data_IF_592261961945
#
_entry.id   IF_592261961945
#
_cell.length_a   1.000
_cell.length_b   1.000
_cell.length_c   1.000
_cell.angle_alpha   90.00
_cell.angle_beta   90.00
_cell.angle_gamma   90.00
#
_symmetry.space_group_name_H-M   'P 1'
#
loop_
_entity.id
_entity.type
_entity.pdbx_description
1 polymer ?
#
# COMPACT_ATOMS: atom_id res chain seq x y z
N UNK A 1 8.82 12.11 5.70
CA UNK A 1 8.29 11.75 3.76
C UNK A 1 9.21 11.36 3.33
N UNK A 2 9.56 9.50 3.39
CA UNK A 2 10.96 9.37 2.49
C UNK A 2 10.16 9.22 1.57
N UNK A 3 10.91 9.64 0.04
CA UNK A 3 10.22 9.27 -1.22
C UNK A 3 11.13 8.50 -1.71
N UNK A 4 11.14 6.88 -2.70
CA UNK A 4 11.89 6.41 -3.39
C UNK A 4 11.16 5.64 -4.60
N UNK A 5 11.79 5.89 -5.53
CA UNK A 5 11.53 5.73 -6.81
C UNK A 5 11.47 4.39 -7.27
N UNK A 6 10.55 3.83 -7.79
CA UNK A 6 10.99 2.45 -8.37
C UNK A 6 10.27 2.02 -9.49
N UNK A 7 11.37 1.50 -10.85
CA UNK A 7 10.70 0.82 -11.80
C UNK A 7 9.72 -0.56 -11.29
N UNK A 8 9.47 -0.77 -13.02
CA UNK A 8 8.88 -2.52 -13.32
C UNK A 8 9.55 -3.43 -12.39
N UNK A 9 9.40 -4.18 -11.81
CA UNK A 9 9.92 -5.61 -11.40
C UNK A 9 10.74 -5.07 -10.27
N UNK A 10 10.91 -3.72 -9.87
CA UNK A 10 11.98 -3.18 -8.76
C UNK A 10 11.00 -3.52 -7.63
N UNK A 11 11.84 -3.80 -6.10
CA UNK A 11 11.26 -3.59 -4.94
C UNK A 11 11.92 -2.79 -4.08
N UNK A 12 10.84 -2.84 -3.13
CA UNK A 12 11.67 -1.87 -1.35
C UNK A 12 11.12 -2.69 -0.51
N UNK A 13 12.14 -2.97 0.42
CA UNK A 13 11.83 -3.37 1.82
C UNK A 13 11.64 -2.38 2.88
N UNK A 14 10.40 -2.43 3.53
CA UNK A 14 10.24 -1.46 4.71
C UNK A 14 9.61 -2.93 5.77
N UNK A 15 10.41 -2.50 6.84
CA UNK A 15 10.42 -3.56 8.06
C UNK A 15 10.89 -4.66 7.22
N UNK A 16 9.72 -5.38 7.98
CA UNK A 16 9.21 -6.91 7.68
C UNK A 16 8.76 -7.07 5.67
N UNK A 17 8.16 -5.79 5.80
CA UNK A 17 7.34 -5.96 4.30
C UNK A 17 8.24 -5.59 2.96
N UNK A 18 7.70 -6.43 2.16
CA UNK A 18 8.70 -5.97 0.83
C UNK A 18 7.59 -5.66 -0.55
N UNK A 19 7.82 -4.36 -0.54
CA UNK A 19 6.82 -3.82 -1.78
C UNK A 19 7.24 -3.87 -3.49
N UNK A 20 6.60 -5.08 -4.50
CA UNK A 20 7.53 -4.91 -5.48
C UNK A 20 6.18 -4.26 -6.74
N UNK A 21 6.87 -3.43 -7.30
CA UNK A 21 5.80 -2.84 -8.70
C UNK A 21 5.96 -4.10 -9.93
N UNK A 22 4.42 -4.07 -9.82
CA UNK A 22 4.04 -5.50 -11.03
C UNK A 22 4.16 -5.01 -12.16
N UNK A 23 3.32 -3.56 -12.41
CA UNK A 23 2.93 -2.92 -13.45
C UNK A 23 2.80 -1.65 -13.72
N UNK A 24 2.83 -1.07 -14.35
CA UNK A 24 2.16 0.79 -14.35
C UNK A 24 1.50 0.74 -15.58
N UNK A 25 -0.16 0.61 -15.59
CA UNK A 25 -1.19 1.07 -16.68
C UNK A 25 -1.09 2.09 -17.32
N UNK A 26 -1.59 2.32 -18.39
CA UNK A 26 -1.63 3.53 -19.57
C UNK A 26 -2.39 4.78 -18.81
N UNK A 27 -2.68 4.19 -17.85
CA UNK A 27 -3.88 5.03 -17.70
C UNK A 27 -3.29 5.78 -15.83
N UNK A 28 -2.22 5.02 -15.24
CA UNK A 28 -1.20 5.71 -14.40
C UNK A 28 -2.01 4.65 -13.20
N UNK A 29 -2.74 3.57 -13.40
CA UNK A 29 -2.35 2.89 -12.19
C UNK A 29 -1.16 1.80 -12.23
N UNK A 30 -0.86 2.00 -10.81
CA UNK A 30 -0.16 1.62 -10.37
C UNK A 30 -0.40 -0.06 -9.76
N UNK A 31 0.05 -1.61 -9.86
CA UNK A 31 -0.10 -2.48 -9.49
C UNK A 31 0.64 -2.98 -8.77
N UNK A 32 0.81 -3.13 -7.45
CA UNK A 32 1.96 -3.21 -7.06
C UNK A 32 1.53 -4.64 -5.47
N UNK A 33 2.84 -5.44 -5.59
CA UNK A 33 2.67 -6.37 -4.57
C UNK A 33 3.34 -6.45 -3.25
N UNK A 34 2.58 -6.47 -3.04
CA UNK A 34 2.80 -6.41 -1.24
C UNK A 34 2.97 -8.13 -0.58
N UNK A 35 4.28 -8.16 -0.03
CA UNK A 35 4.66 -9.39 1.09
C UNK A 35 5.00 -9.36 2.13
N UNK A 36 4.86 -10.22 3.05
CA UNK A 36 5.40 -10.30 4.33
C UNK A 36 5.94 -11.86 4.43
N UNK A 37 7.23 -12.05 4.32
CA UNK A 37 7.04 -13.63 4.77
C UNK A 37 6.60 -14.01 6.07
N UNK A 38 6.67 -13.33 7.27
CA UNK A 38 5.76 -13.64 8.14
C UNK A 38 4.56 -13.68 8.86
N UNK A 39 4.04 -13.21 7.44
CA UNK A 39 2.53 -12.58 7.83
C UNK A 39 1.46 -13.64 6.66
N UNK A 40 0.39 -13.50 7.08
CA UNK A 40 -0.84 -14.19 6.53
C UNK A 40 -1.66 -13.38 6.21
N UNK A 41 -2.47 -13.12 5.19
CA UNK A 41 -2.08 -13.59 3.82
C UNK A 41 0.10 -13.49 3.58
N UNK A 42 0.23 -14.40 3.41
CA UNK A 42 1.76 -13.48 2.46
C UNK A 42 2.30 -13.07 1.66
N UNK A 43 1.29 -12.79 0.69
CA UNK A 43 1.16 -11.93 -0.37
C UNK A 43 -0.29 -11.24 -0.95
N UNK A 44 -0.15 -10.20 -1.33
CA UNK A 44 -1.23 -9.40 -1.40
C UNK A 44 -1.24 -8.53 -2.68
N UNK A 45 -2.01 -8.42 -4.01
CA UNK A 45 -1.59 -7.62 -5.15
C UNK A 45 -2.78 -6.20 -4.98
N UNK A 46 -2.48 -4.91 -4.72
CA UNK A 46 -2.68 -4.01 -4.73
C UNK A 46 -2.69 -2.79 -6.08
N UNK A 47 -3.85 -2.21 -6.02
CA UNK A 47 -3.91 -1.15 -7.50
C UNK A 47 -3.91 0.25 -6.72
N UNK A 48 -2.49 1.02 -6.78
CA UNK A 48 -2.44 2.40 -6.61
C UNK A 48 -2.80 3.27 -7.51
N UNK A 49 -3.74 4.43 -7.31
CA UNK A 49 -4.60 5.46 -8.06
C UNK A 49 -3.77 6.65 -7.95
N UNK A 50 -3.79 7.18 -8.77
CA UNK A 50 -3.06 8.76 -8.88
C UNK A 50 -3.75 9.45 -7.92
N UNK A 51 -3.76 9.88 -6.54
CA UNK A 51 -4.64 10.71 -5.93
C UNK A 51 -5.01 10.20 -4.58
N UNK A 52 -5.20 8.87 -4.82
CA UNK A 52 -5.59 8.02 -2.94
C UNK A 52 -4.16 8.03 -2.44
N UNK A 53 -2.96 8.22 -2.92
CA UNK A 53 -1.70 8.14 -2.32
C UNK A 53 -1.91 9.43 -1.05
N UNK A 54 -2.55 10.51 -1.11
CA UNK A 54 -2.21 11.68 -0.49
C UNK A 54 -3.46 11.85 0.70
N UNK A 55 -4.38 10.86 0.98
CA UNK A 55 -5.58 10.94 1.79
C UNK A 55 -5.08 9.79 2.72
N UNK A 56 -4.05 9.15 3.15
CA UNK A 56 -4.15 8.20 4.14
C UNK A 56 -4.07 8.87 5.32
N UNK A 57 -3.50 10.14 5.79
CA UNK A 57 -3.17 11.08 7.11
C UNK A 57 -4.13 11.91 7.39
N UNK A 58 -5.46 11.23 7.34
CA UNK A 58 -6.95 11.01 7.99
C UNK A 58 -7.77 10.16 8.52
N UNK A 59 -7.23 8.72 8.97
CA UNK A 59 -7.55 8.14 10.01
C UNK A 59 -6.97 7.39 11.26
N UNK A 60 -6.63 8.71 12.04
CA UNK A 60 -6.07 7.93 13.37
C UNK A 60 -6.51 8.93 14.26
N UNK A 61 -7.57 8.59 14.82
CA UNK A 61 -8.12 9.13 16.44
C UNK A 61 -9.40 8.21 16.57
N UNK A 62 -9.40 7.83 17.31
CA UNK A 62 -9.97 6.88 18.70
C UNK A 62 -11.00 5.80 18.37
N UNK A 63 -10.90 4.63 18.96
CA UNK A 63 -11.98 3.40 19.08
C UNK A 63 -12.51 3.78 19.66
N UNK A 64 -13.98 3.30 19.49
CA UNK A 64 -15.18 2.96 20.53
C UNK A 64 -15.89 4.19 21.07
N UNK A 65 -17.17 4.11 21.03
CA UNK A 65 -18.42 3.65 21.97
C UNK A 65 -19.55 3.73 21.24
N UNK A 66 -20.45 2.51 21.46
CA UNK A 66 -21.44 2.40 21.60
C UNK A 66 -22.49 3.09 21.28
N UNK A 67 -23.64 2.53 20.70
CA UNK A 67 -25.56 2.63 21.10
C UNK A 67 -26.02 4.23 21.48
N UNK A 68 -26.83 4.67 20.43
CA UNK A 68 -28.02 3.95 20.62
C UNK A 68 -29.18 4.91 19.16
N UNK A 69 -30.32 4.40 19.20
CA UNK A 69 -31.34 5.04 17.90
C UNK A 69 -31.79 6.10 18.97
#
# INVERSE_FOLDING_TARGET
MHVVERGIDESVIVGDVIVRVIAIAKNGEVRVAISNPDGFPRYQEVTLRSGEALMQERCSGAAATMLEC
#
